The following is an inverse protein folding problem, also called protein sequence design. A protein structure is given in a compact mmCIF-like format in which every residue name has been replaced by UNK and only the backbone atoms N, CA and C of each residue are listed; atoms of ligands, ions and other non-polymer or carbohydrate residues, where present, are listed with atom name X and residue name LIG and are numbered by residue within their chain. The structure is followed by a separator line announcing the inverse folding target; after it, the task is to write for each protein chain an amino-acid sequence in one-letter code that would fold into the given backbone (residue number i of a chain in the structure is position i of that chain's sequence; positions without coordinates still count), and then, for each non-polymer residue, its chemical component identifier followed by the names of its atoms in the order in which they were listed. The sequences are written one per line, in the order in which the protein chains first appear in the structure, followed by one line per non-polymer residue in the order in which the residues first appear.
data_IF_850995035757
#
_entry.id   IF_850995035757
#
_cell.length_a   1.000
_cell.length_b   1.000
_cell.length_c   1.000
_cell.angle_alpha   90.00
_cell.angle_beta   90.00
_cell.angle_gamma   90.00
#
_symmetry.space_group_name_H-M   'P 1'
#
loop_
_entity.id
_entity.type
_entity.pdbx_description
1 polymer ?
#
# COMPACT_ATOMS: atom_id res chain seq x y z
N UNK A 1 14.85 20.55 -21.80
CA UNK A 1 14.91 19.46 -21.43
C UNK A 1 14.28 19.10 -20.55
N UNK A 2 12.93 18.37 -20.63
CA UNK A 2 12.27 18.26 -19.49
C UNK A 2 12.17 16.60 -19.33
N UNK A 3 12.75 16.11 -18.59
CA UNK A 3 12.63 14.58 -17.66
C UNK A 3 11.27 14.33 -17.21
N UNK A 4 10.89 13.62 -18.24
CA UNK A 4 9.64 13.18 -17.97
C UNK A 4 9.84 11.83 -17.07
N UNK A 5 9.72 12.17 -15.40
CA UNK A 5 9.33 11.06 -14.41
C UNK A 5 8.61 9.97 -14.84
N UNK A 6 9.06 9.05 -15.39
CA UNK A 6 8.14 7.82 -15.53
C UNK A 6 7.17 7.01 -14.63
N UNK A 7 6.61 7.44 -15.10
CA UNK A 7 4.56 7.13 -14.09
C UNK A 7 4.99 6.13 -13.91
N UNK A 8 5.62 5.18 -12.66
CA UNK A 8 5.35 3.95 -12.11
C UNK A 8 3.55 3.60 -12.07
N UNK A 9 3.11 2.89 -12.82
CA UNK A 9 1.32 2.48 -12.28
C UNK A 9 1.34 2.57 -11.13
N UNK A 10 0.60 2.88 -10.38
CA UNK A 10 0.02 3.70 -8.88
C UNK A 10 -0.49 2.44 -8.43
N UNK A 11 -0.52 1.60 -9.22
CA UNK A 11 -1.13 0.35 -8.66
C UNK A 11 -0.36 -0.60 -7.83
N UNK A 12 0.47 -0.65 -8.06
CA UNK A 12 1.32 -1.93 -8.12
C UNK A 12 2.51 -1.02 -6.27
N UNK A 13 2.81 0.06 -6.36
CA UNK A 13 3.57 0.82 -5.06
C UNK A 13 2.45 0.82 -3.83
N UNK A 14 1.27 1.32 -4.05
CA UNK A 14 0.50 1.30 -2.97
C UNK A 14 -0.12 -0.10 -2.45
N UNK A 15 0.12 -1.08 -2.40
CA UNK A 15 0.14 -2.22 -2.02
C UNK A 15 1.80 -1.89 -0.51
N UNK A 16 3.13 -1.85 -1.37
CA UNK A 16 4.03 -1.89 -0.20
C UNK A 16 4.32 -0.83 0.40
N UNK A 17 3.70 0.61 0.17
CA UNK A 17 3.46 1.69 0.83
C UNK A 17 2.54 0.99 2.02
N UNK A 18 1.15 0.65 1.86
CA UNK A 18 0.79 0.53 2.69
C UNK A 18 1.13 -0.84 4.25
N UNK A 19 1.77 -1.81 3.49
CA UNK A 19 2.75 -2.78 3.95
C UNK A 19 3.76 -1.54 5.29
N UNK A 20 4.41 -0.91 4.41
CA UNK A 20 5.55 0.03 5.34
C UNK A 20 4.72 0.59 6.16
N UNK A 21 3.71 1.59 5.93
CA UNK A 21 2.70 1.79 7.39
C UNK A 21 2.05 1.28 7.99
N UNK A 22 2.06 -0.11 7.70
CA UNK A 22 1.25 -1.07 8.82
C UNK A 22 2.44 -1.57 9.79
N UNK A 23 3.69 -1.92 8.84
CA UNK A 23 5.15 -1.79 9.84
C UNK A 23 5.39 -1.27 10.76
N UNK A 24 5.54 0.11 10.56
CA UNK A 24 5.33 1.47 11.58
C UNK A 24 4.84 1.44 12.65
N UNK A 25 3.20 1.36 11.90
CA UNK A 25 2.42 0.97 13.30
C UNK A 25 2.43 -0.16 14.33
N UNK A 26 3.19 -0.98 13.54
CA UNK A 26 3.15 -2.31 14.11
C UNK A 26 4.38 -1.86 15.52
N UNK A 27 5.62 -1.14 14.93
CA UNK A 27 6.69 -0.81 15.43
C UNK A 27 6.18 0.44 16.79
N UNK A 28 4.98 0.52 16.72
CA UNK A 28 4.42 1.59 18.24
C UNK A 28 3.69 0.74 18.61
N UNK A 29 2.93 -0.25 18.43
CA UNK A 29 2.25 -0.99 19.50
C UNK A 29 3.26 -2.51 20.19
N UNK A 30 3.06 -1.75 21.36
CA UNK A 30 3.65 -2.04 22.69
C UNK A 30 3.54 -3.85 22.45
N UNK A 31 1.98 -4.37 22.45
CA UNK A 31 1.66 -5.60 22.18
C UNK A 31 1.89 -6.36 20.76
N UNK A 32 3.00 -6.05 19.94
CA UNK A 32 3.04 -6.15 18.76
C UNK A 32 4.75 -6.17 18.79
N UNK A 33 5.20 -7.57 18.26
CA UNK A 33 7.09 -7.65 18.37
C UNK A 33 7.13 -7.70 16.37
N UNK A 34 7.70 -6.64 16.00
CA UNK A 34 8.65 -6.79 14.92
C UNK A 34 9.76 -7.59 14.60
N UNK A 35 9.46 -8.75 13.68
CA UNK A 35 10.57 -9.40 13.00
C UNK A 35 11.79 -8.49 12.93
N UNK A 36 12.36 -7.76 13.72
CA UNK A 36 13.61 -6.76 13.14
C UNK A 36 14.87 -7.62 12.35
N UNK A 37 14.75 -8.91 12.12
CA UNK A 37 15.58 -10.14 11.46
C UNK A 37 15.26 -9.69 10.39
N UNK A 38 14.14 -10.25 10.11
CA UNK A 38 13.50 -10.50 8.45
C UNK A 38 13.55 -8.70 8.00
N UNK A 39 13.89 -8.25 8.70
CA UNK A 39 13.57 -6.39 7.90
C UNK A 39 14.94 -5.63 8.24
N UNK A 40 16.09 -6.43 8.30
CA UNK A 40 17.13 -5.60 8.45
C UNK A 40 17.86 -5.29 7.57
N UNK A 41 17.42 -5.34 6.45
CA UNK A 41 17.66 -4.97 4.82
C UNK A 41 17.18 -3.38 4.91
N UNK A 42 16.10 -3.37 5.46
CA UNK A 42 15.19 -1.92 5.63
C UNK A 42 15.76 -1.38 5.94
N UNK A 43 16.42 -1.60 7.33
CA UNK A 43 16.82 -0.18 7.57
C UNK A 43 16.08 0.28 8.58
N UNK A 44 16.62 1.69 8.96
CA UNK A 44 15.68 2.70 9.78
C UNK A 44 13.96 3.30 9.45
N UNK A 45 13.33 1.80 8.73
CA UNK A 45 12.51 2.01 8.35
C UNK A 45 11.30 2.87 9.12
N UNK A 46 11.15 3.15 10.59
CA UNK A 46 10.22 3.38 10.79
C UNK A 46 10.44 5.36 11.17
N UNK A 47 11.70 5.41 11.36
CA UNK A 47 12.18 6.88 11.06
C UNK A 47 11.92 7.70 9.55
N UNK A 48 11.63 6.80 9.06
CA UNK A 48 11.53 7.37 7.02
C UNK A 48 10.03 7.85 6.96
N UNK A 49 10.21 8.73 6.05
CA UNK A 49 9.04 8.67 4.84
C UNK A 49 8.76 7.65 3.71
N UNK A 50 7.69 6.79 3.39
CA UNK A 50 7.54 6.33 2.51
C UNK A 50 8.09 6.44 1.34
N UNK A 51 8.34 7.68 0.66
CA UNK A 51 8.66 7.92 -0.22
C UNK A 51 10.03 8.36 -0.27
N UNK A 52 11.03 8.64 0.66
CA UNK A 52 11.97 8.59 0.99
C UNK A 52 12.80 7.53 0.84
N UNK A 53 12.53 6.35 1.73
CA UNK A 53 12.81 4.43 1.64
C UNK A 53 12.35 3.92 0.29
N UNK A 54 11.27 4.40 -0.42
CA UNK A 54 11.03 4.08 -1.93
C UNK A 54 11.88 4.26 -2.61
N UNK A 55 12.51 5.54 -2.43
CA UNK A 55 13.06 6.57 -4.07
C UNK A 55 14.18 5.75 -4.06
N UNK A 56 14.84 5.07 -3.32
CA UNK A 56 16.46 5.02 -2.64
C UNK A 56 16.25 3.37 -3.62
N UNK A 57 17.78 2.40 -4.04
CA UNK A 57 18.05 1.77 -4.54
C UNK A 57 17.55 0.29 -3.51
N UNK A 58 17.25 0.51 -2.36
CA UNK A 58 17.15 -1.03 -1.90
C UNK A 58 16.11 -1.66 -1.84
N UNK A 59 14.89 -1.07 -2.13
CA UNK A 59 13.45 -1.37 -2.42
C UNK A 59 13.70 -2.28 -3.66
N UNK A 60 14.39 -1.27 -5.03
CA UNK A 60 14.27 -2.89 -6.45
C UNK A 60 15.20 -3.98 -5.91
N UNK A 61 16.14 -4.41 -4.62
CA UNK A 61 16.32 -5.41 -5.07
C UNK A 61 15.81 -6.48 -4.03
N UNK A 62 15.02 -5.99 -2.66
CA UNK A 62 13.97 -6.39 -1.27
C UNK A 62 12.97 -6.67 -2.46
N UNK A 63 12.53 -6.12 -3.23
CA UNK A 63 10.71 -6.59 -3.57
C UNK A 63 11.01 -7.39 -4.82
N UNK A 64 10.02 -8.10 -5.39
CA UNK A 64 9.69 -9.39 -6.53
C UNK A 64 9.08 -8.34 -7.28
N UNK A 65 9.63 -6.93 -7.95
CA UNK A 65 8.87 -5.96 -8.25
C UNK A 65 9.03 -5.81 -9.59
N UNK A 66 8.47 -6.77 -10.56
CA UNK A 66 8.89 -6.60 -12.25
C UNK A 66 8.42 -5.13 -12.78
N UNK A 67 9.22 -4.59 -12.41
CA UNK A 67 8.17 -2.92 -12.48
C UNK A 67 8.37 -2.60 -14.01
N UNK A 68 7.59 -3.80 -14.94
CA UNK A 68 6.87 -3.85 -16.21
C UNK A 68 8.18 -2.79 -16.77
N UNK A 69 7.39 -2.19 -17.79
CA UNK A 69 8.53 -1.25 -18.73
C UNK A 69 9.51 -0.14 -18.92
N UNK A 70 10.84 -0.46 -18.75
CA UNK A 70 11.87 0.79 -18.49
C UNK A 70 12.19 1.70 -19.43
N UNK A 71 12.19 2.38 -19.53
CA UNK A 71 13.18 2.95 -20.74
C UNK A 71 14.65 3.46 -20.25
N UNK A 72 16.03 2.59 -20.84
CA UNK A 72 17.05 3.16 -20.15
C UNK A 72 17.93 4.56 -21.02
N UNK A 73 18.57 5.29 -20.47
CA UNK A 73 19.42 6.74 -20.86
C UNK A 73 20.45 6.03 -22.06
N UNK A 74 20.52 6.73 -22.30
CA UNK A 74 21.98 6.79 -23.43
C UNK A 74 23.44 6.31 -22.87
N UNK A 75 23.49 4.95 -23.02
CA UNK A 75 24.75 4.24 -21.94
C UNK A 75 24.94 3.38 -21.04
N UNK A 76 23.30 3.39 -20.45
CA UNK A 76 22.92 2.91 -19.76
C UNK A 76 22.77 1.02 -20.17
N UNK A 77 24.16 0.37 -19.73
CA UNK A 77 23.63 -0.89 -19.98
C UNK A 77 22.78 -1.68 -18.79
N UNK A 78 21.88 -2.36 -18.85
CA UNK A 78 21.41 -2.97 -17.91
C UNK A 78 22.62 -4.52 -17.42
N UNK A 79 22.53 -4.68 -16.10
CA UNK A 79 22.96 -5.89 -16.07
C UNK A 79 21.97 -7.43 -17.05
N UNK A 80 22.70 -7.98 -17.03
CA UNK A 80 22.00 -9.54 -17.60
C UNK A 80 21.46 -9.87 -16.05
N UNK A 81 19.39 -9.89 -16.80
CA UNK A 81 18.97 -10.77 -16.07
C UNK A 81 18.28 -11.86 -16.59
N UNK A 82 18.52 -12.72 -16.18
CA UNK A 82 17.64 -14.13 -16.87
C UNK A 82 16.47 -14.29 -16.92
N UNK A 83 15.21 -13.48 -16.27
CA UNK A 83 14.33 -13.20 -16.30
C UNK A 83 13.72 -11.92 -17.54
N UNK A 84 14.54 -11.10 -17.49
CA UNK A 84 14.45 -9.76 -18.68
C UNK A 84 14.62 -9.79 -19.81
N UNK A 85 14.02 -9.41 -20.57
CA UNK A 85 14.59 -9.24 -22.43
C UNK A 85 14.72 -8.15 -22.40
N UNK A 86 15.53 -7.65 -23.09
CA UNK A 86 16.63 -6.49 -23.07
C UNK A 86 15.66 -6.43 -24.86
N UNK A 87 15.15 -5.27 -25.08
CA UNK A 87 14.38 -5.03 -26.15
C UNK A 87 14.48 -3.98 -26.87
N UNK A 88 15.66 -3.44 -27.94
CA UNK A 88 15.81 -2.25 -28.59
C UNK A 88 14.68 -2.09 -29.32
N UNK A 89 14.02 -1.08 -29.07
CA UNK A 89 12.65 -0.12 -30.25
C UNK A 89 12.97 0.44 -31.11
N UNK A 90 12.82 0.53 -32.60
CA UNK A 90 13.10 1.48 -33.29
C UNK A 90 11.87 2.39 -33.06
N UNK A 91 12.45 3.97 -33.56
CA UNK A 91 11.53 4.44 -32.98
C UNK A 91 10.38 5.03 -34.73
N UNK A 92 11.09 4.79 -35.20
CA UNK A 92 10.97 4.61 -37.10
C UNK A 92 9.89 3.83 -37.11
N UNK A 93 9.33 2.55 -36.62
CA UNK A 93 8.63 1.71 -36.85
C UNK A 93 7.31 2.06 -36.06
N UNK A 94 6.38 1.69 -37.07
CA UNK A 94 5.06 1.56 -36.87
C UNK A 94 4.66 0.64 -35.62
N UNK A 95 4.08 1.41 -34.24
CA UNK A 95 4.08 1.06 -33.07
C UNK A 95 3.18 -0.48 -32.82
N UNK A 96 1.81 -0.69 -33.93
CA UNK A 96 1.23 -1.93 -34.38
C UNK A 96 1.82 -3.25 -34.57
N UNK A 97 2.81 -2.91 -35.27
CA UNK A 97 3.96 -3.44 -36.02
C UNK A 97 4.64 -4.58 -34.53
N UNK A 98 5.52 -3.28 -33.95
CA UNK A 98 6.15 -3.13 -32.92
C UNK A 98 5.72 -4.62 -32.02
N UNK A 99 4.46 -3.57 -31.62
CA UNK A 99 4.06 -4.67 -30.44
C UNK A 99 3.28 -5.84 -31.33
N UNK A 100 3.65 -6.75 -32.28
CA UNK A 100 3.36 -7.63 -32.54
C UNK A 100 4.79 -8.63 -32.70
N UNK A 101 5.29 -7.87 -32.98
CA UNK A 101 7.14 -8.56 -32.75
C UNK A 101 7.54 -8.53 -31.48
N UNK A 102 7.62 -7.48 -30.42
CA UNK A 102 7.35 -7.87 -29.13
C UNK A 102 6.52 -8.84 -28.52
N UNK A 103 5.56 -9.31 -28.58
CA UNK A 103 4.58 -10.41 -28.81
C UNK A 103 4.98 -12.09 -28.62
N UNK A 104 5.85 -12.20 -30.34
CA UNK A 104 6.09 -13.25 -31.00
C UNK A 104 7.46 -13.31 -30.10
N UNK A 105 8.49 -12.48 -29.65
CA UNK A 105 9.77 -12.47 -28.95
C UNK A 105 9.09 -12.91 -27.69
N UNK A 106 7.93 -12.56 -26.60
CA UNK A 106 8.08 -13.41 -25.79
C UNK A 106 7.46 -14.52 -25.82
N UNK A 107 6.64 -14.96 -26.88
CA UNK A 107 6.00 -16.34 -26.99
C UNK A 107 7.54 -17.10 -27.36
N UNK A 108 8.39 -17.06 -28.17
CA UNK A 108 9.97 -17.79 -28.28
C UNK A 108 10.18 -17.94 -27.25
N UNK A 109 10.65 -17.03 -26.29
CA UNK A 109 11.04 -17.21 -24.96
C UNK A 109 10.32 -17.60 -23.79
N UNK A 110 9.22 -18.12 -24.17
CA UNK A 110 8.36 -19.11 -23.15
C UNK A 110 7.27 -17.80 -22.01
N UNK A 111 7.34 -16.59 -22.12
CA UNK A 111 7.11 -15.58 -21.23
C UNK A 111 5.76 -15.79 -21.10
N UNK A 112 5.55 -16.57 -19.96
CA UNK A 112 3.75 -16.52 -19.86
C UNK A 112 3.46 -17.84 -19.26
N UNK A 113 4.14 -18.58 -19.68
CA UNK A 113 3.90 -20.07 -19.10
C UNK A 113 4.76 -20.81 -18.00
N UNK A 114 5.62 -20.05 -17.66
CA UNK A 114 6.53 -20.33 -16.06
C UNK A 114 6.01 -19.36 -15.02
N UNK A 115 5.11 -19.45 -14.23
CA UNK A 115 4.27 -18.27 -13.14
C UNK A 115 5.22 -18.86 -12.22
N UNK A 116 5.66 -20.08 -11.73
CA UNK A 116 6.60 -21.06 -10.92
C UNK A 116 8.17 -20.65 -10.55
N UNK A 117 8.53 -19.61 -11.57
CA UNK A 117 9.90 -19.03 -11.20
C UNK A 117 10.64 -17.55 -11.19
N UNK A 118 9.70 -17.01 -11.13
CA UNK A 118 10.12 -15.33 -11.39
C UNK A 118 10.89 -15.29 -9.79
N UNK A 119 12.17 -14.67 -10.00
CA UNK A 119 12.98 -14.38 -8.58
C UNK A 119 11.99 -13.46 -7.56
N UNK A 120 12.14 -14.37 -6.93
CA UNK A 120 11.41 -14.03 -5.45
C UNK A 120 12.25 -12.58 -4.80
N UNK A 121 12.20 -11.69 -4.63
CA UNK A 121 12.46 -10.66 -4.19
C UNK A 121 12.07 -11.43 -2.68
N UNK A 122 13.07 -11.08 -1.64
CA UNK A 122 13.13 -11.37 -0.16
C UNK A 122 11.66 -11.43 0.60
N UNK A 123 10.78 -10.50 -0.26
CA UNK A 123 9.36 -9.53 -0.04
C UNK A 123 8.78 -9.32 -1.20
N UNK A 124 7.11 -10.41 -1.26
CA UNK A 124 6.68 -10.66 -2.11
C UNK A 124 5.04 -10.39 -1.87
N UNK A 125 4.13 -9.58 -2.99
CA UNK A 125 2.79 -9.55 -2.30
C UNK A 125 2.27 -11.21 -2.26
N UNK A 126 1.31 -11.58 -1.58
CA UNK A 126 1.38 -13.16 -1.02
C UNK A 126 -0.12 -13.54 -2.15
N UNK A 127 0.09 -14.56 -2.70
CA UNK A 127 -1.14 -15.21 -3.94
C UNK A 127 -2.14 -14.76 -3.31
N UNK A 128 -3.08 -14.05 -4.32
CA UNK A 128 -4.52 -13.55 -4.26
C UNK A 128 -4.73 -12.39 -3.61
N UNK A 129 -3.70 -11.54 -3.89
CA UNK A 129 -4.10 -9.69 -3.10
C UNK A 129 -4.43 -9.24 -4.21
N UNK A 130 -4.84 -9.45 -5.29
CA UNK A 130 -5.17 -8.70 -6.20
C UNK A 130 -7.11 -8.33 -5.74
N UNK A 131 -7.29 -9.97 -5.51
CA UNK A 131 -8.74 -10.08 -5.49
C UNK A 131 -9.15 -9.73 -3.63
N UNK A 132 -8.37 -10.02 -2.88
CA UNK A 132 -8.65 -8.99 -1.55
C UNK A 132 -8.08 -8.24 -2.17
N UNK A 133 -6.94 -7.84 -1.11
CA UNK A 133 -6.56 -6.47 -0.89
C UNK A 133 -6.48 -5.25 -1.47
N UNK A 134 -5.78 -5.40 -3.36
CA UNK A 134 -6.06 -4.65 -3.59
C UNK A 134 -7.61 -3.93 -4.17
N UNK A 135 -8.65 -4.75 -4.24
CA UNK A 135 -9.98 -4.74 -4.25
C UNK A 135 -10.41 -3.71 -2.79
N UNK A 136 -9.82 -4.01 -1.99
CA UNK A 136 -10.12 -3.77 -0.92
C UNK A 136 -9.24 -2.23 -0.22
N UNK A 137 -8.45 -1.38 -0.96
CA UNK A 137 -7.28 -0.54 -0.68
C UNK A 137 -7.88 0.26 -0.26
N UNK A 138 -9.47 0.73 -0.54
CA UNK A 138 -10.26 2.31 0.02
C UNK A 138 -10.13 2.21 1.67
N UNK A 139 -11.18 0.49 1.91
CA UNK A 139 -10.87 -0.24 3.08
C UNK A 139 -9.56 -0.07 3.92
N UNK A 140 -8.77 -0.47 3.84
CA UNK A 140 -7.24 -0.57 4.22
C UNK A 140 -6.85 0.71 4.62
N UNK A 141 -6.62 1.48 3.55
CA UNK A 141 -6.29 3.25 3.73
C UNK A 141 -7.46 3.17 5.59
N UNK A 142 -8.73 3.07 5.33
CA UNK A 142 -9.18 3.72 6.14
C UNK A 142 -9.08 2.78 7.55
N UNK A 143 -8.70 1.57 7.40
CA UNK A 143 -8.03 0.64 8.34
C UNK A 143 -6.99 1.36 9.17
N UNK A 144 -5.78 1.69 8.37
CA UNK A 144 -4.52 2.26 8.47
C UNK A 144 -4.86 3.32 9.48
N UNK A 145 -5.67 4.30 8.70
CA UNK A 145 -5.84 5.75 9.94
C UNK A 145 -6.46 5.24 11.10
N UNK A 146 -7.33 4.72 11.20
CA UNK A 146 -8.13 4.45 12.56
C UNK A 146 -7.29 3.85 13.32
N UNK A 147 -6.38 2.76 12.97
CA UNK A 147 -5.08 2.15 14.03
C UNK A 147 -4.28 3.36 14.50
N UNK A 148 -3.54 3.92 13.09
CA UNK A 148 -2.80 5.29 13.89
C UNK A 148 -3.36 6.03 15.27
N UNK A 149 -4.50 6.49 14.98
CA UNK A 149 -5.69 7.14 16.10
C UNK A 149 -5.65 6.59 17.06
N UNK A 150 -6.18 4.95 16.81
CA UNK A 150 -5.90 4.71 17.90
C UNK A 150 -4.96 4.50 18.94
N UNK A 151 -3.94 4.10 18.29
CA UNK A 151 -2.12 4.06 18.97
C UNK A 151 -2.21 5.50 19.80
N UNK A 152 -2.46 6.59 18.75
CA UNK A 152 -2.33 8.09 19.42
C UNK A 152 -3.08 8.14 20.62
N UNK A 153 -4.21 7.53 20.96
CA UNK A 153 -5.36 7.26 22.18
C UNK A 153 -4.69 6.68 22.71
N UNK A 154 -3.21 5.90 23.12
CA UNK A 154 -3.20 4.66 24.18
C UNK A 154 -2.82 5.16 25.29
N UNK A 155 -3.16 6.45 25.85
CA UNK A 155 -3.90 6.91 27.31
C UNK A 155 -4.88 6.46 28.10
N UNK A 156 -5.88 6.75 26.92
CA UNK A 156 -7.21 6.29 27.54
C UNK A 156 -7.65 4.94 27.52
N UNK A 157 -8.21 5.02 28.56
CA UNK A 157 -9.19 3.70 28.71
C UNK A 157 -9.69 3.08 27.29
N UNK A 158 -10.36 1.46 27.53
CA UNK A 158 -10.42 0.89 26.25
C UNK A 158 -11.73 1.60 25.54
N UNK A 159 -12.63 1.76 26.21
CA UNK A 159 -14.10 2.05 25.61
C UNK A 159 -14.10 3.60 24.90
N UNK A 160 -13.04 4.23 25.66
CA UNK A 160 -12.72 5.83 25.51
C UNK A 160 -11.80 5.82 24.15
N UNK A 161 -11.02 5.45 23.75
CA UNK A 161 -10.15 5.23 23.23
C UNK A 161 -10.53 4.81 21.95
N UNK A 162 -11.73 3.95 22.26
CA UNK A 162 -12.70 3.26 20.28
C UNK A 162 -13.13 4.54 20.17
N UNK A 163 -13.82 5.18 21.33
CA UNK A 163 -14.91 6.16 21.21
C UNK A 163 -14.08 7.49 20.22
N UNK A 164 -13.14 7.97 20.73
CA UNK A 164 -11.97 9.09 20.63
C UNK A 164 -11.91 8.62 19.59
N UNK A 165 -11.09 7.50 18.94
CA UNK A 165 -10.75 7.29 17.54
C UNK A 165 -11.53 7.24 16.42
N UNK A 166 -12.84 6.70 16.48
CA UNK A 166 -13.98 7.46 15.84
C UNK A 166 -13.93 9.01 15.73
N UNK A 167 -14.23 9.46 16.65
CA UNK A 167 -14.38 10.89 16.63
C UNK A 167 -13.22 11.32 15.43
N UNK A 168 -11.56 11.27 15.93
CA UNK A 168 -10.79 12.10 15.61
C UNK A 168 -10.80 11.77 13.68
N UNK A 169 -10.32 10.37 13.61
CA UNK A 169 -10.61 9.96 11.72
C UNK A 169 -12.12 10.16 11.54
N UNK A 170 -13.05 10.88 12.16
CA UNK A 170 -14.41 11.26 11.22
C UNK A 170 -13.76 12.86 11.00
N UNK A 171 -14.00 13.78 12.16
CA UNK A 171 -13.33 14.94 11.97
C UNK A 171 -12.81 15.08 11.05
N UNK A 172 -11.27 14.01 10.98
CA UNK A 172 -10.12 14.60 9.91
C UNK A 172 -10.77 14.20 8.89
N UNK A 173 -11.04 13.10 8.46
CA UNK A 173 -11.78 12.91 7.06
C UNK A 173 -12.97 13.56 7.08
N UNK A 174 -13.77 14.61 7.15
CA UNK A 174 -14.51 14.98 7.01
C UNK A 174 -14.06 16.62 6.57
N UNK A 175 -13.28 16.86 7.56
CA UNK A 175 -12.54 18.33 7.43
C UNK A 175 -11.67 18.34 6.21
N UNK A 176 -11.21 17.32 5.49
CA UNK A 176 -10.55 16.66 4.15
C UNK A 176 -11.08 16.85 3.47
N UNK A 177 -12.35 16.08 3.21
CA UNK A 177 -13.48 16.05 2.19
C UNK A 177 -14.16 17.21 1.46
N UNK A 178 -14.22 18.32 2.52
CA UNK A 178 -14.78 19.33 3.04
C UNK A 178 -13.94 20.48 2.15
N UNK A 179 -12.21 20.30 2.40
CA UNK A 179 -11.27 21.00 1.77
C UNK A 179 -11.33 21.14 0.29
N UNK A 180 -11.59 20.36 0.28
CA UNK A 180 -10.93 19.41 -1.16
C UNK A 180 -12.33 19.66 -1.95
N UNK A 181 -13.57 19.39 -1.94
CA UNK A 181 -14.44 19.97 -2.52
C UNK A 181 -14.72 21.54 -2.55
N UNK A 182 -14.30 22.43 -1.47
CA UNK A 182 -14.64 23.69 -1.70
C UNK A 182 -13.38 24.45 -2.14
N UNK A 183 -12.19 23.87 -2.11
CA UNK A 183 -11.21 24.33 -3.14
C UNK A 183 -11.33 23.84 -4.50
N UNK A 184 -12.16 23.15 -4.91
CA UNK A 184 -11.79 21.93 -5.89
C UNK A 184 -11.03 21.52 -6.50
N UNK A 185 -10.15 20.60 -5.58
CA UNK A 185 -9.01 19.96 -5.81
C UNK A 185 -9.30 19.17 -6.77
N UNK A 186 -8.33 18.56 -7.26
CA UNK A 186 -8.36 17.19 -7.99
C UNK A 186 -7.76 15.43 -7.62
N UNK A 187 -7.51 15.77 -6.06
CA UNK A 187 -7.51 15.07 -4.83
C UNK A 187 -8.74 14.00 -4.83
N UNK A 188 -8.32 12.66 -4.24
CA UNK A 188 -8.47 11.48 -3.90
C UNK A 188 -9.21 11.97 -2.54
N UNK A 189 -10.50 11.62 -2.41
CA UNK A 189 -11.26 11.90 -1.58
C UNK A 189 -11.41 11.23 -0.31
N UNK A 190 -11.05 11.19 0.88
CA UNK A 190 -11.08 10.25 2.15
C UNK A 190 -12.78 9.43 2.15
N UNK A 191 -12.44 8.16 1.88
CA UNK A 191 -13.30 6.78 2.08
C UNK A 191 -14.14 7.40 3.59
N UNK A 192 -15.13 7.70 3.75
CA UNK A 192 -15.85 7.40 4.75
C UNK A 192 -17.05 6.46 5.39
N UNK A 193 -17.01 5.30 5.60
CA UNK A 193 -17.71 4.36 5.99
C UNK A 193 -19.44 4.32 6.42
N UNK A 194 -20.41 4.15 6.44
CA UNK A 194 -21.16 4.72 6.94
C UNK A 194 -21.51 4.60 8.25
N UNK A 195 -21.56 3.25 8.46
CA UNK A 195 -21.17 2.72 10.50
C UNK A 195 -20.18 3.64 10.97
N UNK A 196 -18.86 4.19 9.90
CA UNK A 196 -17.96 4.13 10.77
C UNK A 196 -18.40 5.84 11.33
N UNK A 197 -18.77 6.87 10.02
CA UNK A 197 -19.72 8.04 10.66
C UNK A 197 -20.65 8.28 11.51
N UNK A 198 -21.71 7.22 11.34
CA UNK A 198 -23.27 7.24 12.55
C UNK A 198 -22.03 7.18 13.88
N UNK A 199 -21.19 6.10 13.82
CA UNK A 199 -21.13 6.22 15.28
C UNK A 199 -19.93 7.38 15.95
N UNK A 200 -19.07 7.87 14.86
CA UNK A 200 -18.27 8.61 15.46
C UNK A 200 -19.59 10.06 15.31
N UNK A 201 -20.42 10.56 14.61
CA UNK A 201 -21.54 11.36 14.69
C UNK A 201 -22.11 11.60 16.38
N UNK A 202 -22.39 10.29 16.77
CA UNK A 202 -23.00 9.82 17.87
C UNK A 202 -22.17 10.22 18.85
N UNK A 203 -21.11 9.74 19.12
CA UNK A 203 -20.00 10.37 20.15
C UNK A 203 -19.89 11.93 20.12
N UNK A 204 -19.49 12.35 19.21
CA UNK A 204 -19.13 14.02 18.76
C UNK A 204 -20.58 14.76 19.30
N UNK A 205 -21.87 14.40 19.19
CA UNK A 205 -23.48 14.69 19.59
C UNK A 205 -23.61 14.15 21.46
N UNK A 206 -22.90 13.29 21.83
CA UNK A 206 -22.28 12.99 22.68
C UNK A 206 -23.59 12.09 23.67
N UNK A 207 -24.33 11.75 22.45
CA UNK A 207 -25.53 10.62 21.70
C UNK A 207 -25.01 9.23 22.71
N UNK A 208 -25.86 8.25 23.22
CA UNK A 208 -25.72 7.03 22.86
C UNK A 208 -25.22 6.54 21.94
N UNK A 209 -24.47 5.50 21.51
CA UNK A 209 -23.96 5.25 20.49
C UNK A 209 -24.83 3.93 19.75
N UNK A 210 -25.10 3.67 18.51
CA UNK A 210 -25.86 2.31 18.21
C UNK A 210 -24.87 1.21 18.29
N UNK A 211 -25.39 0.21 19.19
CA UNK A 211 -24.27 -1.22 19.31
C UNK A 211 -23.59 -1.57 17.76
N UNK A 212 -24.54 -1.63 16.80
CA UNK A 212 -23.91 -2.25 15.34
C UNK A 212 -22.85 -1.21 14.59
N UNK A 213 -23.33 -0.06 14.73
CA UNK A 213 -22.29 1.00 14.31
C UNK A 213 -20.84 1.05 15.04
N UNK A 214 -20.91 0.50 16.16
CA UNK A 214 -19.73 0.57 17.40
C UNK A 214 -19.19 -0.73 16.84
N UNK A 215 -19.99 -1.84 16.83
CA UNK A 215 -19.30 -3.39 16.48
C UNK A 215 -18.87 -3.08 14.94
N UNK A 216 -19.25 -2.42 13.82
CA UNK A 216 -18.76 -2.50 12.98
C UNK A 216 -17.31 -1.47 12.86
N UNK A 217 -17.24 -0.60 13.57
CA UNK A 217 -16.08 0.38 13.75
C UNK A 217 -14.76 -0.58 14.87
N UNK A 218 -15.46 -1.28 15.59
CA UNK A 218 -14.30 -2.04 16.35
C UNK A 218 -13.62 -3.17 15.18
N UNK A 219 -14.71 -3.90 14.35
CA UNK A 219 -14.38 -4.75 13.55
C UNK A 219 -13.03 -3.65 12.54
N UNK A 220 -13.05 -2.98 11.95
CA UNK A 220 -12.10 -2.16 11.19
C UNK A 220 -10.55 -1.66 12.18
N UNK A 221 -10.48 -1.82 13.74
CA UNK A 221 -9.79 -1.45 14.58
C UNK A 221 -9.04 -3.28 14.07
N UNK A 222 -9.93 -4.00 14.54
CA UNK A 222 -9.77 -5.47 14.34
C UNK A 222 -9.11 -5.51 13.49
N UNK A 223 -9.70 -5.64 12.37
CA UNK A 223 -8.78 -5.77 10.85
C UNK A 223 -7.67 -5.37 10.69
N UNK A 224 -7.44 -3.76 10.90
CA UNK A 224 -6.35 -3.15 11.21
C UNK A 224 -4.85 -3.60 12.42
N UNK A 225 -5.42 -3.81 13.03
CA UNK A 225 -4.16 -4.53 14.06
C UNK A 225 -3.82 -5.97 13.34
N UNK A 226 -4.72 -6.32 13.10
CA UNK A 226 -4.01 -8.11 12.10
C UNK A 226 -2.88 -7.78 10.95
N UNK A 227 -3.47 -6.73 9.81
CA UNK A 227 -2.99 -6.07 9.48
C UNK A 227 -1.15 -6.12 9.80
N UNK A 228 -1.55 -4.70 10.38
CA UNK A 228 -0.68 -4.68 11.35
C UNK A 228 0.80 -6.05 12.01
N UNK A 229 0.20 -6.98 12.77
CA UNK A 229 0.45 -8.03 13.18
C UNK A 229 1.54 -8.88 11.77
N UNK A 230 0.09 -9.26 11.04
CA UNK A 230 1.09 -9.80 9.25
C UNK A 230 2.43 -9.01 9.11
N UNK A 231 2.02 -7.70 9.24
CA UNK A 231 3.31 -6.83 8.79
C UNK A 231 4.69 -6.68 9.57
N UNK A 232 4.13 -7.27 11.02
CA UNK A 232 5.24 -7.26 11.73
C UNK A 232 6.23 -8.91 11.76
N UNK A 233 5.02 -10.09 10.87
CA UNK A 233 5.96 -10.94 10.63
C UNK A 233 6.35 -11.22 8.95
N UNK A 234 6.59 -10.13 8.65
CA UNK A 234 6.90 -10.39 7.18
C UNK A 234 6.19 -10.95 6.13
N UNK A 235 4.64 -11.05 6.78
CA UNK A 235 3.43 -11.84 5.84
C UNK A 235 2.65 -10.39 5.12
N UNK A 236 2.56 -10.91 3.66
CA UNK A 236 1.63 -9.57 3.33
C UNK A 236 0.28 -10.06 3.18
N UNK A 237 -0.68 -9.14 3.35
CA UNK A 237 -2.14 -9.94 2.96
C UNK A 237 -2.47 -10.42 1.21
N UNK A 238 -2.95 -11.71 1.84
CA UNK A 238 -3.40 -12.69 0.33
C UNK A 238 -4.77 -12.72 0.58
N UNK A 239 -5.27 -14.08 0.48
CA UNK A 239 -6.90 -14.87 0.79
C UNK A 239 -6.83 -14.32 1.95
N UNK A 240 -8.05 -13.76 2.44
CA UNK A 240 -8.71 -13.62 3.52
C UNK A 240 -9.77 -12.95 3.37
#
# INVERSE_FOLDING_TARGET
MTGQTGATKTGQVEPYRLWFEFLKQAHRDQNLQVDYEHYQEWGNFFNEEFSSWWSGATWRMLFAIDVGVRVYDQGEVPEADEQALLVRLPLNKNPKQTLRDVQELLEQNKAGTALGKISQGKFALSDGYERAFLKYLPNVRVMLRCYSYWLDNVELHNRERTSQTAADFYTWAKSRDDLIIERKYKYSRPRIPFAVAEYAKQILANEKPDEDHKRAFKRYLQKARNLAKNASMGVFPGKY
#
